data_IF_690497836734
#
_entry.id   IF_690497836734
#
_cell.length_a   1.000
_cell.length_b   1.000
_cell.length_c   1.000
_cell.angle_alpha   90.00
_cell.angle_beta   90.00
_cell.angle_gamma   90.00
#
_symmetry.space_group_name_H-M   'P 1'
#
loop_
_entity.id
_entity.type
_entity.pdbx_description
1 polymer ?
#
# COMPACT_ATOMS: atom_id res chain seq x y z
N UNK A 1 -34.91 -10.21 22.92
CA UNK A 1 -35.26 -9.75 21.33
C UNK A 1 -34.87 -10.92 20.09
N UNK A 2 -35.43 -11.09 19.19
CA UNK A 2 -34.42 -11.88 18.31
C UNK A 2 -33.63 -11.19 17.02
N UNK A 3 -32.88 -12.38 16.91
CA UNK A 3 -31.51 -11.86 15.81
C UNK A 3 -32.29 -11.53 14.35
N UNK A 4 -32.17 -10.53 13.76
CA UNK A 4 -33.03 -10.52 12.62
C UNK A 4 -32.54 -11.10 11.49
N UNK A 5 -33.77 -11.71 10.53
CA UNK A 5 -33.54 -12.94 9.76
C UNK A 5 -33.87 -12.45 8.25
N UNK A 6 -33.26 -12.52 7.24
CA UNK A 6 -33.50 -12.05 6.20
C UNK A 6 -34.52 -13.35 5.33
N UNK A 7 -35.65 -12.89 5.76
CA UNK A 7 -36.87 -13.94 5.02
C UNK A 7 -37.38 -13.22 3.86
N UNK A 8 -37.42 -14.01 3.15
CA UNK A 8 -38.08 -13.83 1.35
C UNK A 8 -36.78 -12.93 0.51
N UNK A 9 -35.63 -12.84 1.47
CA UNK A 9 -34.69 -12.57 0.30
C UNK A 9 -34.13 -13.83 -0.62
N UNK A 10 -33.36 -13.75 -1.43
CA UNK A 10 -32.46 -14.92 -1.95
C UNK A 10 -31.64 -15.37 -1.38
N UNK A 11 -31.12 -16.36 -1.52
CA UNK A 11 -29.89 -16.98 -0.70
C UNK A 11 -28.66 -16.33 -1.12
N UNK A 12 -28.05 -15.67 -0.01
CA UNK A 12 -26.60 -15.29 -0.61
C UNK A 12 -26.87 -13.90 -0.94
N UNK A 13 -27.85 -13.12 -0.60
CA UNK A 13 -28.59 -11.99 -1.05
C UNK A 13 -27.66 -10.97 -1.11
N UNK A 14 -26.95 -10.14 -1.64
CA UNK A 14 -26.39 -8.68 -1.53
C UNK A 14 -26.53 -7.73 -2.96
N UNK A 15 -26.40 -6.75 -2.64
CA UNK A 15 -26.57 -5.90 -3.67
C UNK A 15 -25.68 -5.49 -4.34
N UNK A 16 -26.61 -5.26 -5.99
CA UNK A 16 -25.26 -5.29 -7.12
C UNK A 16 -24.39 -4.19 -7.09
N UNK A 17 -22.86 -3.97 -7.58
CA UNK A 17 -22.09 -3.43 -7.71
C UNK A 17 -22.85 -2.00 -8.19
N UNK A 18 -23.77 -2.25 -9.61
CA UNK A 18 -24.58 -0.95 -10.12
C UNK A 18 -25.80 -0.41 -9.37
N UNK A 19 -26.29 -1.20 -8.07
CA UNK A 19 -27.15 -0.70 -7.23
C UNK A 19 -26.46 0.25 -6.38
N UNK A 20 -25.33 -0.31 -5.41
CA UNK A 20 -24.52 0.46 -4.80
C UNK A 20 -24.40 1.77 -4.83
N UNK A 21 -23.78 1.86 -6.29
CA UNK A 21 -23.28 2.89 -6.86
C UNK A 21 -24.44 4.24 -7.13
N UNK A 22 -25.99 3.23 -7.50
CA UNK A 22 -26.84 4.23 -7.82
C UNK A 22 -27.53 4.64 -6.70
N UNK A 23 -27.46 3.83 -5.63
CA UNK A 23 -27.58 4.72 -4.56
C UNK A 23 -26.93 5.54 -3.62
N UNK A 24 -25.62 5.24 -3.85
CA UNK A 24 -24.47 6.28 -3.14
C UNK A 24 -24.02 5.48 -2.05
N UNK A 25 -23.59 4.13 -2.40
CA UNK A 25 -23.87 3.71 -0.70
C UNK A 25 -22.31 2.58 -1.01
N UNK A 26 -21.22 2.41 0.21
CA UNK A 26 -20.28 2.02 -0.04
C UNK A 26 -20.35 0.55 -0.93
N UNK A 27 -19.49 -0.01 -1.21
CA UNK A 27 -19.08 -1.33 -2.29
C UNK A 27 -19.09 -2.38 -1.48
N UNK A 28 -18.99 -2.85 -0.47
CA UNK A 28 -18.98 -3.55 0.64
C UNK A 28 -20.42 -4.30 0.83
N UNK A 29 -21.35 -3.12 0.23
CA UNK A 29 -22.83 -4.03 0.43
C UNK A 29 -23.23 -4.81 -1.28
N UNK A 30 -22.04 -5.02 -2.27
CA UNK A 30 -22.11 -6.06 -3.10
C UNK A 30 -21.39 -6.83 -2.94
N UNK A 31 -20.30 -6.71 -1.88
CA UNK A 31 -19.38 -8.17 -1.08
C UNK A 31 -20.24 -8.73 -0.34
N UNK A 32 -20.68 -7.84 0.80
CA UNK A 32 -20.73 -8.59 1.98
C UNK A 32 -22.72 -9.52 1.59
N UNK A 33 -22.77 -10.60 1.58
CA UNK A 33 -24.46 -11.10 1.64
C UNK A 33 -25.43 -10.67 2.83
N UNK A 34 -26.65 -10.41 2.60
CA UNK A 34 -27.48 -10.07 3.90
C UNK A 34 -27.47 -11.07 5.41
N UNK A 35 -27.05 -12.04 5.50
CA UNK A 35 -26.66 -13.10 6.17
C UNK A 35 -25.64 -12.78 7.25
N UNK A 36 -24.62 -12.14 6.21
CA UNK A 36 -22.91 -11.62 6.83
C UNK A 36 -22.99 -10.16 7.01
N UNK A 37 -24.50 -9.77 7.41
CA UNK A 37 -24.46 -7.94 7.86
C UNK A 37 -23.87 -7.77 9.20
N UNK A 38 -24.60 -9.13 10.25
CA UNK A 38 -24.60 -9.35 11.31
C UNK A 38 -23.58 -9.93 11.97
N UNK A 39 -22.50 -10.29 11.05
CA UNK A 39 -21.32 -10.67 11.43
C UNK A 39 -20.03 -9.49 11.72
N UNK A 40 -20.46 -9.54 12.94
CA UNK A 40 -19.63 -8.50 13.33
C UNK A 40 -17.79 -8.24 12.91
N UNK A 41 -17.53 -9.03 12.67
CA UNK A 41 -15.82 -9.68 11.78
C UNK A 41 -15.93 -8.91 10.61
N UNK A 42 -16.29 -9.61 9.79
CA UNK A 42 -16.66 -9.54 8.70
C UNK A 42 -17.05 -8.10 7.94
N UNK A 43 -18.11 -7.71 8.85
CA UNK A 43 -18.93 -6.24 8.45
C UNK A 43 -17.42 -5.54 8.81
N UNK A 44 -16.70 -5.51 9.88
CA UNK A 44 -15.62 -4.64 10.04
C UNK A 44 -14.66 -4.58 9.36
N UNK A 45 -14.06 -6.26 9.00
CA UNK A 45 -13.24 -5.78 8.16
C UNK A 45 -13.39 -5.26 6.30
N UNK A 46 -14.38 -5.57 5.96
CA UNK A 46 -15.11 -5.05 4.95
C UNK A 46 -15.40 -3.30 4.71
N UNK A 47 -15.84 -3.05 5.96
CA UNK A 47 -15.34 -1.64 6.79
C UNK A 47 -14.24 -0.88 6.44
N UNK A 48 -13.10 -1.60 6.86
CA UNK A 48 -12.07 -1.12 6.85
C UNK A 48 -11.32 -1.46 5.82
N UNK A 49 -11.34 -2.38 5.38
CA UNK A 49 -10.55 -2.59 3.54
C UNK A 49 -11.29 -1.74 2.62
N UNK A 50 -12.88 -0.81 2.54
CA UNK A 50 -13.76 -0.40 1.98
C UNK A 50 -13.21 1.26 1.67
N UNK A 51 -12.88 1.25 2.46
CA UNK A 51 -12.53 2.87 3.16
C UNK A 51 -11.33 2.99 2.67
N UNK A 52 -10.96 3.43 1.44
CA UNK A 52 -10.03 3.55 0.26
C UNK A 52 -8.83 4.22 0.92
N UNK A 53 -9.42 5.30 1.71
CA UNK A 53 -8.81 6.55 1.92
C UNK A 53 -8.21 6.94 3.74
N UNK A 54 -9.54 6.46 4.03
CA UNK A 54 -9.48 6.85 5.87
C UNK A 54 -10.34 5.93 6.84
N UNK A 55 -10.37 4.67 6.76
CA UNK A 55 -10.76 4.16 7.54
C UNK A 55 -11.38 4.67 9.19
N UNK A 56 -12.65 4.78 9.72
CA UNK A 56 -12.75 5.25 10.76
C UNK A 56 -12.16 4.88 12.05
N UNK A 57 -11.25 5.80 12.90
CA UNK A 57 -10.12 5.38 13.75
C UNK A 57 -11.27 4.47 14.85
N UNK A 58 -12.72 5.02 14.64
CA UNK A 58 -13.64 4.90 15.79
C UNK A 58 -14.20 3.80 15.65
N UNK A 59 -14.64 2.98 16.38
CA UNK A 59 -16.05 1.83 16.02
C UNK A 59 -17.34 2.24 16.08
N UNK A 60 -17.32 3.34 16.98
CA UNK A 60 -18.87 4.20 16.90
C UNK A 60 -19.43 4.94 15.96
N UNK A 61 -17.88 6.04 15.09
CA UNK A 61 -18.20 6.13 14.02
C UNK A 61 -18.37 5.72 12.73
N UNK A 62 -17.96 4.14 12.54
CA UNK A 62 -18.22 3.07 11.52
C UNK A 62 -19.62 2.73 11.74
N UNK A 63 -19.95 2.16 13.02
CA UNK A 63 -21.59 2.02 13.09
C UNK A 63 -22.34 2.75 12.85
N UNK A 64 -22.21 4.21 12.85
CA UNK A 64 -23.37 5.36 12.64
C UNK A 64 -23.25 5.68 11.06
N UNK A 65 -22.05 5.33 10.20
CA UNK A 65 -21.86 5.22 8.92
C UNK A 65 -22.71 3.89 8.60
N UNK A 66 -22.58 3.45 9.24
CA UNK A 66 -22.68 1.50 8.23
C UNK A 66 -24.80 1.49 8.66
N UNK A 67 -25.03 2.37 9.74
CA UNK A 67 -26.41 2.38 9.89
C UNK A 67 -27.08 3.63 9.09
N UNK A 68 -26.39 4.96 8.77
CA UNK A 68 -26.81 5.30 7.80
C UNK A 68 -26.94 5.06 6.41
N UNK A 69 -26.08 4.53 5.85
CA UNK A 69 -25.98 3.64 4.71
C UNK A 69 -27.39 2.53 4.55
N UNK A 70 -27.55 1.73 5.30
CA UNK A 70 -28.99 1.12 5.68
C UNK A 70 -29.84 2.19 5.57
N UNK A 71 -29.89 2.96 5.96
CA UNK A 71 -31.23 3.51 6.02
C UNK A 71 -31.53 4.02 4.27
N UNK A 72 -30.38 4.27 3.83
CA UNK A 72 -30.44 4.80 2.36
C UNK A 72 -30.80 3.61 1.79
N UNK A 73 -30.45 2.33 1.82
CA UNK A 73 -30.71 1.49 1.25
C UNK A 73 -32.64 1.08 1.18
N UNK A 74 -32.82 1.33 2.71
CA UNK A 74 -34.47 1.04 3.50
C UNK A 74 -35.21 2.30 2.28
N UNK A 75 -34.51 3.34 1.83
CA UNK A 75 -36.15 4.45 1.68
C UNK A 75 -35.44 4.30 0.54
N UNK A 76 -34.38 3.94 -0.32
CA UNK A 76 -34.59 3.67 -1.80
C UNK A 76 -34.72 2.31 -2.33
N UNK A 77 -34.74 1.20 -1.63
CA UNK A 77 -35.68 0.21 -2.16
C UNK A 77 -37.25 -0.53 -1.18
N UNK A 78 -37.74 0.87 -0.82
CA UNK A 78 -39.10 0.23 -0.50
C UNK A 78 -40.23 -0.56 -1.10
N UNK A 79 -40.19 -0.49 -2.60
CA UNK A 79 -41.12 -1.42 -2.98
C UNK A 79 -40.08 -2.85 -2.81
N UNK A 80 -39.15 -3.14 -2.27
CA UNK A 80 -38.75 -4.28 -2.12
C UNK A 80 -38.93 -4.77 -0.93
N UNK A 81 -40.04 -5.18 -0.88
CA UNK A 81 -40.67 -5.26 1.00
C UNK A 81 -40.18 -5.57 2.42
N UNK A 82 -39.21 -6.61 1.42
CA UNK A 82 -37.92 -8.09 1.97
C UNK A 82 -37.13 -7.63 2.65
N UNK A 83 -35.87 -6.68 1.89
CA UNK A 83 -35.25 -5.58 2.15
C UNK A 83 -35.07 -4.53 2.73
N UNK A 84 -36.29 -4.17 2.66
CA UNK A 84 -36.64 -2.52 3.31
C UNK A 84 -36.99 -3.07 5.07
N UNK A 85 -37.74 -4.39 5.00
CA UNK A 85 -38.14 -5.00 6.68
C UNK A 85 -37.10 -5.47 6.98
N UNK A 86 -35.74 -6.37 6.28
CA UNK A 86 -34.57 -6.80 7.31
C UNK A 86 -33.91 -5.38 7.17
N UNK A 87 -33.69 -4.44 6.76
CA UNK A 87 -32.95 -3.05 6.85
C UNK A 87 -33.37 -2.83 8.23
N UNK A 88 -34.77 -2.42 8.46
CA UNK A 88 -35.24 -1.64 9.23
C UNK A 88 -35.23 -2.96 11.06
N UNK A 89 -35.16 -3.74 10.69
CA UNK A 89 -34.68 -5.40 11.76
C UNK A 89 -33.21 -5.33 12.29
N UNK A 90 -32.41 -4.95 11.21
CA UNK A 90 -31.17 -4.57 11.37
C UNK A 90 -31.00 -3.76 11.97
N UNK A 91 -30.75 -2.39 11.58
CA UNK A 91 -30.84 -0.57 12.21
C UNK A 91 -31.41 -0.73 13.82
N UNK A 92 -32.61 -1.46 14.08
CA UNK A 92 -32.98 -1.67 15.06
C UNK A 92 -32.14 -3.01 16.59
N UNK A 93 -31.61 -4.18 15.86
CA UNK A 93 -30.76 -4.55 16.39
C UNK A 93 -29.71 -3.74 17.09
N UNK A 94 -28.92 -3.37 16.00
CA UNK A 94 -27.81 -2.13 16.07
C UNK A 94 -27.79 -0.76 16.81
N UNK A 95 -29.10 -0.72 17.40
CA UNK A 95 -29.25 0.22 18.04
C UNK A 95 -29.23 -0.12 19.75
N UNK A 96 -29.36 -1.60 19.79
CA UNK A 96 -29.27 -2.25 21.38
C UNK A 96 -28.00 -1.80 21.90
N UNK A 97 -27.45 -1.55 23.02
CA UNK A 97 -26.27 -1.82 23.94
C UNK A 97 -25.28 -2.30 23.76
N UNK A 98 -25.95 -3.81 23.71
CA UNK A 98 -24.91 -4.65 23.86
C UNK A 98 -24.19 -5.02 22.36
N UNK A 99 -25.04 -5.21 21.13
CA UNK A 99 -24.93 -5.34 20.15
C UNK A 99 -23.97 -4.48 19.62
N UNK A 100 -24.04 -2.91 20.13
CA UNK A 100 -22.87 -2.07 19.98
C UNK A 100 -21.76 -1.79 20.58
N UNK A 101 -21.93 -2.71 21.70
CA UNK A 101 -20.56 -2.54 22.01
C UNK A 101 -19.48 -3.84 21.68
N UNK A 102 -20.57 -5.45 21.33
CA UNK A 102 -20.19 -6.24 20.40
C UNK A 102 -18.99 -5.74 19.32
N UNK A 103 -19.86 -4.86 18.30
CA UNK A 103 -19.54 -4.53 17.27
C UNK A 103 -18.20 -3.61 17.21
N UNK A 104 -18.64 -2.94 18.50
CA UNK A 104 -17.30 -1.83 18.46
C UNK A 104 -16.01 -2.66 18.98
N UNK A 105 -15.94 -3.65 19.51
CA UNK A 105 -15.52 -5.08 20.15
C UNK A 105 -14.55 -5.11 19.01
N UNK A 106 -15.17 -6.00 18.02
CA UNK A 106 -14.64 -6.07 16.78
C UNK A 106 -13.82 -5.47 15.97
N UNK A 107 -14.79 -4.23 15.87
CA UNK A 107 -13.94 -3.28 15.01
C UNK A 107 -12.69 -2.62 15.69
N UNK A 108 -12.49 -2.64 16.86
CA UNK A 108 -11.24 -2.45 17.02
C UNK A 108 -10.19 -3.37 16.99
N UNK A 109 -10.35 -4.67 17.20
CA UNK A 109 -9.58 -5.53 16.69
C UNK A 109 -9.38 -5.63 15.80
N UNK A 110 -10.05 -5.86 14.30
CA UNK A 110 -10.03 -5.83 13.16
C UNK A 110 -9.07 -4.69 12.57
N UNK A 111 -10.03 -3.72 13.00
CA UNK A 111 -8.42 -2.28 13.09
C UNK A 111 -7.07 -2.14 13.15
N UNK A 112 -7.03 -2.72 14.31
CA UNK A 112 -5.71 -3.29 15.40
C UNK A 112 -4.75 -3.77 14.21
N UNK A 113 -5.54 -5.15 13.69
CA UNK A 113 -4.59 -6.10 13.08
C UNK A 113 -4.53 -5.60 11.53
N UNK A 114 -5.60 -4.60 10.75
CA UNK A 114 -5.23 -4.13 10.01
C UNK A 114 -4.21 -2.69 9.88
N UNK A 115 -4.00 -2.22 11.16
CA UNK A 115 -2.92 -1.21 10.96
C UNK A 115 -1.28 -2.34 11.12
N UNK A 116 -1.39 -3.26 11.51
CA UNK A 116 -0.20 -3.62 12.06
C UNK A 116 -0.42 -4.63 10.51
N UNK A 117 -0.59 -5.02 9.89
CA UNK A 117 -0.25 -5.52 8.50
C UNK A 117 0.01 -4.89 7.53
N UNK A 118 -0.46 -3.31 7.98
CA UNK A 118 0.59 -1.99 7.10
C UNK A 118 1.54 -1.59 7.02
N UNK A 119 1.61 -1.98 8.79
CA UNK A 119 2.93 -1.62 9.26
C UNK A 119 4.16 -2.74 8.53
N UNK A 120 3.73 -3.81 8.64
CA UNK A 120 4.42 -5.37 8.37
C UNK A 120 4.67 -4.81 6.68
N UNK A 121 3.84 -4.39 5.97
CA UNK A 121 3.71 -3.74 4.17
C UNK A 121 5.01 -3.17 4.25
N UNK A 122 4.65 -2.42 5.02
CA UNK A 122 6.07 -1.31 4.60
C UNK A 122 7.63 -1.77 5.15
N UNK A 123 7.54 -2.07 6.45
CA UNK A 123 8.84 -2.80 6.44
C UNK A 123 9.29 -3.72 5.66
N UNK A 124 8.57 -4.74 5.31
CA UNK A 124 8.98 -5.75 4.17
C UNK A 124 9.11 -4.91 2.79
N UNK A 125 8.73 -3.74 2.56
CA UNK A 125 9.23 -2.99 1.20
C UNK A 125 10.64 -1.98 1.53
N UNK A 126 10.72 -1.66 2.81
CA UNK A 126 11.67 -0.67 3.44
C UNK A 126 12.88 -2.01 3.01
N UNK A 127 12.53 -3.02 3.82
CA UNK A 127 13.73 -4.42 3.96
C UNK A 127 14.60 -4.77 2.46
N UNK A 128 13.24 -4.86 1.66
CA UNK A 128 13.22 -5.18 0.11
C UNK A 128 14.43 -3.65 -0.59
N UNK A 129 13.90 -3.05 -0.73
CA UNK A 129 15.08 -1.65 -0.94
C UNK A 129 16.00 -1.95 -0.33
N UNK A 130 16.31 -1.88 1.02
CA UNK A 130 17.68 -2.01 1.46
C UNK A 130 18.60 -3.16 0.48
N UNK A 131 17.97 -4.32 0.82
CA UNK A 131 18.70 -5.46 0.07
C UNK A 131 19.28 -4.84 -1.55
N UNK A 132 18.44 -4.70 -2.16
CA UNK A 132 18.67 -4.24 -3.75
C UNK A 132 19.62 -2.98 -3.70
N UNK A 133 19.60 -1.88 -2.44
CA UNK A 133 20.34 -1.58 -2.72
C UNK A 133 21.88 -1.76 -2.14
N UNK A 134 22.05 -2.23 -1.04
CA UNK A 134 23.18 -3.11 -0.72
C UNK A 134 24.01 -3.89 -2.28
N UNK A 135 23.07 -4.72 -2.95
CA UNK A 135 23.20 -5.37 -4.06
C UNK A 135 24.18 -4.17 -4.94
N UNK A 136 23.39 -2.90 -5.17
CA UNK A 136 23.77 -1.91 -5.91
C UNK A 136 25.71 -1.77 -5.56
N UNK A 137 25.53 -1.17 -4.06
CA UNK A 137 26.62 -1.14 -3.53
C UNK A 137 27.92 -1.90 -3.85
N UNK A 138 27.61 -3.31 -3.68
CA UNK A 138 28.74 -4.40 -3.93
C UNK A 138 29.17 -4.52 -5.52
N UNK A 139 27.91 -4.27 -6.50
CA UNK A 139 28.48 -4.04 -7.58
C UNK A 139 29.43 -2.44 -8.07
N UNK A 140 29.63 -1.84 -7.41
CA UNK A 140 29.78 -0.23 -7.10
C UNK A 140 31.81 -0.73 -6.68
N UNK A 141 31.40 -1.38 -5.88
CA UNK A 141 33.07 -1.94 -5.07
C UNK A 141 33.56 -3.04 -5.77
N UNK A 142 32.66 -3.69 -6.53
CA UNK A 142 33.50 -4.81 -7.90
C UNK A 142 33.96 -3.49 -8.76
N UNK A 143 33.14 -2.78 -9.43
CA UNK A 143 33.97 -2.45 -10.60
C UNK A 143 35.14 -1.16 -10.32
N UNK A 144 35.11 -0.54 -9.08
CA UNK A 144 36.38 -0.23 -8.15
C UNK A 144 37.40 -1.00 -8.68
N UNK A 145 37.20 -2.30 -8.33
CA UNK A 145 38.50 -3.09 -7.86
C UNK A 145 38.92 -3.66 -9.41
N UNK A 146 38.17 -3.96 -10.23
CA UNK A 146 38.24 -4.24 -11.31
C UNK A 146 39.18 -2.71 -12.78
N UNK A 147 38.56 -1.78 -12.24
CA UNK A 147 39.30 -0.33 -12.68
C UNK A 147 40.72 -0.10 -11.95
N UNK A 148 40.97 -0.24 -10.87
CA UNK A 148 42.18 -0.53 -10.47
C UNK A 148 42.75 -1.60 -10.82
N UNK A 149 42.49 -3.15 -10.92
CA UNK A 149 43.31 -4.19 -12.11
C UNK A 149 43.60 -3.58 -13.04
N UNK A 150 42.76 -2.76 -13.70
CA UNK A 150 42.88 -2.56 -15.68
C UNK A 150 44.87 -1.24 -15.63
N UNK A 151 44.13 -0.64 -14.11
CA UNK A 151 45.31 0.35 -13.98
C UNK A 151 46.60 0.33 -14.39
N UNK A 152 46.59 -0.82 -12.92
CA UNK A 152 47.85 -1.39 -13.14
C UNK A 152 48.22 -2.30 -13.97
N UNK A 153 47.58 -3.12 -14.76
CA UNK A 153 48.20 -3.78 -16.10
C UNK A 153 48.67 -2.23 -17.38
N UNK A 154 47.86 -1.58 -17.28
CA UNK A 154 48.13 -0.58 -18.30
C UNK A 154 49.59 -0.22 -17.94
N UNK A 155 50.01 0.40 -16.36
CA UNK A 155 50.95 0.66 -16.08
C UNK A 155 52.24 -0.18 -16.24
N UNK A 156 52.28 -1.54 -16.53
CA UNK A 156 52.71 -2.60 -16.33
C UNK A 156 53.29 -2.36 -18.43
N UNK A 157 52.12 -2.56 -18.89
CA UNK A 157 52.36 -2.95 -20.26
C UNK A 157 53.00 -1.29 -20.90
N UNK A 158 52.99 -0.17 -20.52
CA UNK A 158 53.85 1.09 -20.72
C UNK A 158 55.42 1.00 -20.44
N UNK A 159 56.08 -0.37 -19.56
CA UNK A 159 57.16 -0.41 -18.94
C UNK A 159 57.93 -0.88 -20.13
N UNK A 160 57.00 -1.96 -20.83
CA UNK A 160 57.65 -3.45 -21.21
C UNK A 160 57.72 -2.84 -23.43
N UNK A 161 57.28 -1.49 -23.41
CA UNK A 161 57.25 -1.07 -24.84
C UNK A 161 58.27 -0.17 -24.75
N UNK A 162 59.88 -0.39 -24.92
CA UNK A 162 60.59 0.54 -25.66
C UNK A 162 60.89 0.09 -27.15
N UNK A 163 60.48 1.26 -27.82
CA UNK A 163 60.79 1.52 -29.37
C UNK A 163 58.73 1.36 -29.47
N UNK A 164 58.42 2.27 -29.85
CA UNK A 164 57.98 3.22 -31.09
C UNK A 164 57.45 4.43 -30.80
N UNK A 165 57.98 5.20 -31.41
CA UNK A 165 57.10 7.16 -31.51
C UNK A 165 56.17 6.89 -32.73
N UNK A 166 54.88 7.25 -31.82
CA UNK A 166 53.60 7.65 -32.46
C UNK A 166 52.80 8.69 -32.16
N UNK A 167 52.53 9.53 -32.64
CA UNK A 167 52.07 10.76 -32.54
C UNK A 167 50.97 11.32 -31.62
N UNK A 168 50.93 12.59 -30.78
CA UNK A 168 49.82 12.57 -30.39
C UNK A 168 48.56 12.69 -30.63
N UNK A 169 47.46 12.16 -30.19
CA UNK A 169 46.17 12.56 -30.39
C UNK A 169 44.80 12.09 -29.51
N UNK A 170 44.28 13.17 -29.04
CA UNK A 170 42.96 12.51 -28.40
C UNK A 170 43.03 13.09 -26.38
N UNK A 171 42.47 14.07 -26.42
CA UNK A 171 42.13 14.44 -25.21
C UNK A 171 41.54 13.71 -24.54
N UNK A 172 41.43 13.05 -23.42
CA UNK A 172 41.10 12.11 -22.99
C UNK A 172 40.20 12.28 -21.75
N UNK A 173 39.28 12.94 -22.58
CA UNK A 173 37.65 13.11 -21.52
C UNK A 173 37.45 12.72 -20.74
N UNK A 174 37.42 11.35 -20.91
CA UNK A 174 36.70 10.24 -20.29
C UNK A 174 36.54 10.78 -18.66
N UNK A 175 38.20 10.70 -18.33
CA UNK A 175 38.44 10.91 -16.46
C UNK A 175 37.63 11.93 -15.86
N UNK A 176 37.81 12.74 -16.55
CA UNK A 176 36.51 14.07 -15.29
C UNK A 176 35.08 13.61 -15.25
N UNK A 177 34.54 13.16 -16.29
CA UNK A 177 33.56 12.33 -16.16
C UNK A 177 33.15 11.02 -15.44
N UNK A 178 34.03 10.37 -15.22
CA UNK A 178 33.46 9.08 -14.38
C UNK A 178 34.10 9.76 -12.71
N UNK A 179 35.03 10.96 -12.84
CA UNK A 179 35.25 10.82 -11.62
C UNK A 179 33.68 12.45 -10.93
N UNK A 180 32.65 12.86 -11.93
CA UNK A 180 31.67 13.16 -12.15
C UNK A 180 30.69 12.68 -10.83
N UNK A 181 30.71 11.31 -11.79
CA UNK A 181 29.46 10.70 -11.58
C UNK A 181 29.85 9.61 -10.30
N UNK A 182 31.26 9.71 -9.39
CA UNK A 182 31.57 9.21 -8.10
C UNK A 182 31.34 10.59 -7.85
N UNK A 183 31.34 11.52 -7.92
CA UNK A 183 31.11 13.23 -7.08
C UNK A 183 30.01 13.08 -6.44
N UNK A 184 29.39 13.14 -7.65
CA UNK A 184 27.38 12.87 -7.19
C UNK A 184 26.71 11.55 -7.27
N UNK A 185 27.58 10.51 -6.71
CA UNK A 185 27.21 9.12 -5.97
C UNK A 185 27.47 9.31 -4.42
N UNK A 186 28.37 9.96 -4.16
CA UNK A 186 28.78 10.60 -2.97
C UNK A 186 28.15 11.80 -2.34
N UNK A 187 27.46 12.37 -3.24
CA UNK A 187 26.50 13.60 -2.75
C UNK A 187 25.34 13.15 -2.39
N UNK A 188 24.35 12.05 -3.32
CA UNK A 188 23.43 11.54 -2.89
C UNK A 188 23.41 10.79 -1.81
N UNK A 189 24.61 9.94 -1.24
CA UNK A 189 25.07 8.89 -0.11
C UNK A 189 24.66 9.65 0.68
N UNK A 190 25.37 11.39 0.78
CA UNK A 190 25.16 12.36 2.11
C UNK A 190 24.51 13.05 2.28
N UNK A 191 23.18 12.93 1.58
CA UNK A 191 21.74 13.96 1.74
C UNK A 191 21.12 12.60 2.06
N UNK A 192 21.11 11.33 1.69
CA UNK A 192 20.38 10.27 2.31
C UNK A 192 20.87 10.03 3.90
N UNK A 193 22.18 9.73 4.13
CA UNK A 193 22.29 10.03 5.63
C UNK A 193 22.02 11.03 6.22
N UNK A 194 21.18 12.02 5.89
CA UNK A 194 20.98 13.30 6.43
C UNK A 194 19.33 13.06 6.71
N UNK A 195 18.94 12.36 5.99
CA UNK A 195 17.16 11.83 6.02
C UNK A 195 16.29 12.76 5.03
N UNK A 196 17.57 13.16 4.83
CA UNK A 196 16.64 13.96 2.75
C UNK A 196 15.82 13.08 2.08
N UNK A 197 15.05 13.51 1.68
CA UNK A 197 14.21 12.67 0.51
C UNK A 197 14.53 13.31 -0.94
N UNK A 198 15.23 11.86 -1.70
CA UNK A 198 15.79 12.08 -3.08
C UNK A 198 14.54 12.79 -4.00
N UNK A 199 14.73 13.18 -4.83
CA UNK A 199 13.94 13.67 -6.29
C UNK A 199 14.19 12.82 -7.29
N UNK A 200 12.90 12.47 -7.77
CA UNK A 200 12.69 11.83 -8.79
C UNK A 200 14.03 10.91 -9.65
N UNK A 201 14.72 13.07 -10.24
CA UNK A 201 15.40 12.81 -11.58
C UNK A 201 16.57 12.34 -10.53
N UNK A 202 16.95 12.31 -9.30
CA UNK A 202 18.19 11.57 -9.10
C UNK A 202 17.81 10.11 -8.83
N UNK A 203 16.63 9.89 -8.39
CA UNK A 203 16.47 8.20 -8.04
C UNK A 203 16.38 8.08 -9.84
N UNK A 204 15.80 8.45 -11.23
CA UNK A 204 16.48 7.95 -12.42
C UNK A 204 17.63 8.02 -13.22
N UNK A 205 18.37 8.72 -12.31
CA UNK A 205 20.00 8.87 -13.18
C UNK A 205 20.73 7.59 -12.61
N UNK A 206 20.34 7.10 -11.13
CA UNK A 206 20.61 5.68 -10.65
C UNK A 206 20.39 4.79 -10.90
N UNK A 207 19.15 4.22 -11.85
CA UNK A 207 18.67 3.16 -12.61
C UNK A 207 19.63 3.03 -13.61
#
# INVERSE_FOLDING_TARGET
MQVPIPHGLPDKFCLTEKECRCMKVPLYFSILTVENWLDYNALSRLIIQGTQVQAPQNGNKALASFLTELNKIKNNKKAYFNLFNYCKDVIDFYKRNETKKEFYAAYTQEYSLFKDEKKQEHLGKRSANLVTQHAILQKIVNLEQDINALEERQMNNSFTSSHYSIPKSGEDNTKPVLMQVLEFGVQLHNKYIQGADLTKQEIDIMK
#
